data_IF_934606262870
#
_entry.id   IF_934606262870
#
_cell.length_a   1.000
_cell.length_b   1.000
_cell.length_c   1.000
_cell.angle_alpha   90.00
_cell.angle_beta   90.00
_cell.angle_gamma   90.00
#
_symmetry.space_group_name_H-M   'P 1'
#
loop_
_entity.id
_entity.type
_entity.pdbx_description
1 polymer ?
#
# COMPACT_ATOMS: atom_id res chain seq x y z
N UNK A 1 -20.93 18.24 3.15
CA UNK A 1 -21.04 16.90 2.22
C UNK A 1 -19.99 15.80 3.55
N UNK A 2 -20.51 15.23 3.49
CA UNK A 2 -19.92 14.14 4.67
C UNK A 2 -18.92 13.77 3.87
N UNK A 3 -17.32 13.93 4.80
CA UNK A 3 -16.30 13.88 3.71
C UNK A 3 -15.82 12.13 3.95
N UNK A 4 -15.96 11.16 3.03
CA UNK A 4 -15.59 9.81 3.35
C UNK A 4 -13.95 9.40 3.49
N UNK A 5 -13.05 9.09 4.38
CA UNK A 5 -12.23 8.59 4.71
C UNK A 5 -11.34 7.63 3.85
N UNK A 6 -11.01 8.52 3.40
CA UNK A 6 -9.73 7.74 2.42
C UNK A 6 -8.16 7.63 2.48
N UNK A 7 -8.00 6.77 2.58
CA UNK A 7 -6.33 6.16 3.13
C UNK A 7 -5.49 5.49 1.77
N UNK A 8 -3.98 5.93 1.94
CA UNK A 8 -3.48 5.21 0.80
C UNK A 8 -1.91 4.01 1.86
N UNK A 9 -2.08 3.18 1.07
CA UNK A 9 -0.49 2.72 1.02
C UNK A 9 0.34 3.33 0.02
N UNK A 10 1.39 3.47 -0.25
CA UNK A 10 2.17 4.02 -1.68
C UNK A 10 3.40 3.56 -1.05
N UNK A 11 4.07 1.94 -1.82
CA UNK A 11 5.12 1.49 -1.40
C UNK A 11 5.75 1.89 -2.94
N UNK A 12 7.30 1.95 -3.11
CA UNK A 12 7.76 1.75 -4.62
C UNK A 12 8.10 0.77 -4.71
N UNK A 13 8.28 -0.04 -6.13
CA UNK A 13 8.59 -0.83 -6.83
C UNK A 13 10.15 -1.06 -6.84
N UNK A 14 10.72 -1.23 -5.95
CA UNK A 14 12.34 -0.85 -5.34
C UNK A 14 12.95 -2.06 -4.67
N UNK A 15 12.07 -2.73 -4.00
CA UNK A 15 11.96 -3.96 -3.09
C UNK A 15 11.09 -4.80 -2.46
N UNK A 16 11.41 -5.33 -1.26
CA UNK A 16 10.64 -5.97 -0.94
C UNK A 16 9.69 -5.47 0.29
N UNK A 17 8.39 -5.73 0.75
CA UNK A 17 7.31 -5.32 1.73
C UNK A 17 8.29 -5.53 2.79
N UNK A 18 8.65 -4.46 3.80
CA UNK A 18 8.99 -4.41 5.14
C UNK A 18 8.11 -4.37 5.87
N UNK A 19 8.81 -4.98 7.39
CA UNK A 19 7.77 -5.27 8.78
C UNK A 19 7.29 -3.60 8.67
N UNK A 20 7.98 -2.53 8.34
CA UNK A 20 7.52 -1.22 8.31
C UNK A 20 6.41 -0.81 7.60
N UNK A 21 6.64 -1.24 6.28
CA UNK A 21 5.84 -1.31 5.47
C UNK A 21 4.43 -2.21 5.76
N UNK A 22 4.63 -3.07 6.10
CA UNK A 22 3.20 -4.19 6.68
C UNK A 22 2.66 -3.24 7.50
N UNK A 23 2.97 -2.89 8.61
CA UNK A 23 2.53 -1.64 9.90
C UNK A 23 1.80 -0.61 9.18
N UNK A 24 2.30 -0.22 8.32
CA UNK A 24 1.94 1.36 7.60
C UNK A 24 0.46 0.93 6.90
N UNK A 25 0.20 0.42 6.18
CA UNK A 25 -0.78 -1.07 5.18
C UNK A 25 -1.80 -0.70 6.00
N UNK A 26 -1.51 -1.73 7.08
CA UNK A 26 -2.26 -2.52 7.90
C UNK A 26 -2.94 -0.77 8.54
N UNK A 27 -2.19 -0.34 9.58
CA UNK A 27 -3.08 1.03 10.00
C UNK A 27 -3.91 1.79 8.89
N UNK A 28 -3.58 2.17 7.44
CA UNK A 28 -3.99 2.69 7.03
C UNK A 28 -5.50 2.06 6.66
N UNK A 29 -5.54 0.57 6.62
CA UNK A 29 -6.49 0.09 5.81
C UNK A 29 -7.39 -0.07 7.40
N UNK A 30 -7.22 -0.51 8.60
CA UNK A 30 -7.72 -0.40 9.65
C UNK A 30 -8.69 1.05 10.10
N UNK A 31 -7.89 1.72 9.76
CA UNK A 31 -7.92 3.71 10.09
C UNK A 31 -9.39 3.83 8.88
N UNK A 32 -8.72 3.37 7.60
CA UNK A 32 -10.37 3.62 6.70
C UNK A 32 -11.65 2.42 6.98
N UNK A 33 -11.46 1.22 7.82
CA UNK A 33 -11.99 -0.13 7.73
C UNK A 33 -13.20 0.57 9.08
N UNK A 34 -12.63 1.10 9.97
CA UNK A 34 -13.23 1.85 10.95
C UNK A 34 -14.15 3.08 10.89
N UNK A 35 -13.68 3.71 10.09
CA UNK A 35 -14.76 5.21 9.73
C UNK A 35 -15.48 4.44 8.12
N UNK A 36 -15.78 3.30 8.12
CA UNK A 36 -16.65 2.99 6.79
C UNK A 36 -15.88 3.39 5.61
N UNK A 37 -14.33 3.95 5.29
CA UNK A 37 -13.81 4.54 4.24
C UNK A 37 -13.36 3.53 3.34
N UNK A 38 -12.53 4.35 2.25
CA UNK A 38 -12.16 3.57 1.46
C UNK A 38 -10.47 3.47 1.58
N UNK A 39 -9.66 2.22 1.30
CA UNK A 39 -7.99 1.97 0.85
C UNK A 39 -7.70 2.02 -0.27
N UNK A 40 -6.59 2.82 -0.42
CA UNK A 40 -5.95 2.82 -1.90
C UNK A 40 -5.03 1.95 -1.67
N UNK A 41 -4.44 1.04 -2.66
CA UNK A 41 -2.93 0.85 -2.84
C UNK A 41 -1.91 1.57 -3.84
N UNK A 42 -1.43 2.51 -4.00
CA UNK A 42 -1.03 3.22 -5.28
C UNK A 42 1.06 2.98 -4.99
N UNK A 43 0.39 2.17 -6.14
CA UNK A 43 2.21 1.76 -6.77
C UNK A 43 2.97 3.22 -6.82
N UNK A 44 4.07 3.73 -6.35
CA UNK A 44 4.83 4.42 -6.41
C UNK A 44 6.00 4.38 -7.26
N UNK A 45 5.70 4.07 -8.90
CA UNK A 45 6.75 4.25 -10.03
C UNK A 45 7.31 5.15 -10.63
N UNK A 46 7.91 6.31 -9.48
CA UNK A 46 7.57 7.66 -10.57
C UNK A 46 9.51 7.88 -10.86
N UNK A 47 10.19 6.77 -10.18
CA UNK A 47 11.61 6.53 -10.65
C UNK A 47 12.22 5.58 -10.76
N UNK A 48 12.26 5.36 -12.96
CA UNK A 48 12.13 4.38 -13.71
C UNK A 48 13.55 3.63 -13.45
N UNK A 49 14.07 4.11 -13.14
CA UNK A 49 15.64 3.49 -12.84
C UNK A 49 15.90 2.48 -11.70
N UNK A 50 14.85 2.72 -10.84
CA UNK A 50 15.06 1.91 -9.20
C UNK A 50 13.70 0.69 -9.37
N UNK A 51 12.83 0.91 -10.73
CA UNK A 51 11.83 0.09 -10.73
C UNK A 51 12.25 -1.16 -11.10
N UNK A 52 11.49 -2.39 -10.57
CA UNK A 52 11.63 -3.92 -11.09
C UNK A 52 10.40 -4.00 -11.48
N UNK A 53 10.02 -5.28 -12.21
CA UNK A 53 8.95 -6.00 -11.86
C UNK A 53 8.78 -6.61 -11.26
N UNK A 54 9.84 -7.31 -10.80
CA UNK A 54 10.08 -8.22 -9.61
C UNK A 54 9.52 -8.03 -7.93
N UNK A 55 10.05 -6.41 -7.80
CA UNK A 55 9.28 -5.65 -6.83
C UNK A 55 8.45 -4.98 -7.04
N UNK A 56 7.74 -4.97 -8.15
CA UNK A 56 6.15 -4.42 -8.40
C UNK A 56 5.06 -5.64 -8.27
N UNK A 57 5.44 -7.11 -8.68
CA UNK A 57 4.89 -8.39 -7.81
C UNK A 57 4.68 -8.70 -6.77
N UNK A 58 5.89 -8.35 -6.00
CA UNK A 58 5.98 -8.27 -4.62
C UNK A 58 5.11 -7.50 -3.60
N UNK A 59 4.92 -6.38 -4.28
CA UNK A 59 4.03 -5.53 -3.65
C UNK A 59 2.97 -6.05 -3.40
N UNK A 60 2.19 -6.45 -4.69
CA UNK A 60 1.04 -7.41 -4.69
C UNK A 60 0.83 -8.44 -3.93
N UNK A 61 1.62 -9.40 -3.83
CA UNK A 61 2.20 -10.58 -3.26
C UNK A 61 1.51 -10.20 -1.62
N UNK A 62 2.43 -9.14 -1.05
CA UNK A 62 2.76 -9.01 0.01
C UNK A 62 1.57 -8.45 0.84
N UNK A 63 0.56 -7.75 0.00
CA UNK A 63 -0.48 -7.00 0.06
C UNK A 63 -1.58 -8.48 0.13
N UNK A 64 -1.60 -9.27 -0.53
CA UNK A 64 -2.63 -10.22 -1.19
C UNK A 64 -2.53 -11.22 0.47
N UNK A 65 -1.21 -11.52 0.87
CA UNK A 65 -0.51 -12.14 2.13
C UNK A 65 -1.22 -11.02 3.27
N UNK A 66 -1.05 -10.08 3.25
CA UNK A 66 -1.62 -9.46 4.54
C UNK A 66 -3.02 -9.74 4.93
N UNK A 67 -4.08 -10.25 3.78
CA UNK A 67 -5.48 -10.05 4.04
C UNK A 67 -6.23 -8.72 2.96
#
# INVERSE_FOLDING_TARGET
MSTEVRTRFAPSPTGYLHVGGARTALFNWLYAKHHGGTFVLRVEDTDESRNTETARSAIFEGMEWLG
#
